data_IF_645727861984
#
_entry.id   IF_645727861984
#
_cell.length_a   1.000
_cell.length_b   1.000
_cell.length_c   1.000
_cell.angle_alpha   90.00
_cell.angle_beta   90.00
_cell.angle_gamma   90.00
#
_symmetry.space_group_name_H-M   'P 1'
#
loop_
_entity.id
_entity.type
_entity.pdbx_description
1 polymer ?
#
# COMPACT_ATOMS: atom_id res chain seq x y z
N UNK A 1 0.96 21.78 21.97
CA UNK A 1 2.53 21.46 21.60
C UNK A 1 3.06 20.38 20.57
N UNK A 2 2.40 19.26 20.74
CA UNK A 2 2.38 18.18 19.62
C UNK A 2 1.91 18.65 18.19
N UNK A 3 0.25 18.97 18.30
CA UNK A 3 -0.34 19.85 17.25
C UNK A 3 0.49 21.09 16.39
N UNK A 4 1.14 21.91 17.01
CA UNK A 4 2.31 23.09 16.31
C UNK A 4 3.72 22.19 15.84
N UNK A 5 4.38 21.25 16.08
CA UNK A 5 5.29 20.53 15.97
C UNK A 5 4.79 19.57 14.46
N UNK A 6 3.31 19.00 14.87
CA UNK A 6 2.90 18.24 13.23
C UNK A 6 3.15 18.70 12.28
N UNK A 7 2.32 20.44 12.67
CA UNK A 7 1.81 21.37 11.61
C UNK A 7 3.04 21.64 10.83
N UNK A 8 4.22 22.29 11.87
CA UNK A 8 5.30 22.30 10.95
C UNK A 8 6.10 21.82 10.32
N UNK A 9 6.26 20.24 10.85
CA UNK A 9 6.87 19.45 9.78
C UNK A 9 6.41 19.31 8.51
N UNK A 10 4.93 19.28 8.34
CA UNK A 10 3.71 19.33 7.30
C UNK A 10 3.81 20.58 6.23
N UNK A 11 4.02 21.81 6.86
CA UNK A 11 4.24 22.65 5.93
C UNK A 11 6.29 23.25 5.95
N UNK A 12 6.95 22.25 6.30
CA UNK A 12 8.12 22.35 5.74
C UNK A 12 8.60 21.02 4.97
N UNK A 13 7.20 20.23 4.24
CA UNK A 13 7.11 19.39 3.98
C UNK A 13 6.51 19.73 2.47
N UNK A 14 5.60 19.96 2.44
CA UNK A 14 5.02 21.09 1.52
C UNK A 14 5.97 22.14 0.68
N UNK A 15 6.75 22.74 1.62
CA UNK A 15 7.57 24.25 1.30
C UNK A 15 8.55 23.12 0.57
N UNK A 16 9.12 22.30 -0.03
CA UNK A 16 10.39 21.37 -0.06
C UNK A 16 10.02 19.86 -1.24
N UNK A 17 8.66 20.11 -1.29
CA UNK A 17 8.02 19.03 -2.26
C UNK A 17 7.78 17.76 -1.63
N UNK A 18 8.04 17.36 -0.50
CA UNK A 18 8.31 16.02 0.32
C UNK A 18 7.24 15.40 -0.10
N UNK A 19 6.86 14.57 -0.58
CA UNK A 19 5.78 13.51 -0.59
C UNK A 19 5.83 12.82 0.89
N UNK A 20 4.74 12.68 1.22
CA UNK A 20 4.54 12.02 2.98
C UNK A 20 3.32 11.23 3.11
N UNK A 21 4.06 9.88 3.13
CA UNK A 21 3.16 8.40 2.75
C UNK A 21 3.02 7.84 4.43
N UNK A 22 2.29 6.85 4.49
CA UNK A 22 2.02 6.16 5.88
C UNK A 22 2.55 4.51 5.14
N UNK A 23 3.18 3.73 5.86
CA UNK A 23 2.67 2.36 5.82
C UNK A 23 2.71 1.31 6.61
N UNK A 24 1.45 1.36 7.40
CA UNK A 24 0.95 0.71 8.88
C UNK A 24 1.36 -0.85 8.36
N UNK A 25 1.55 -1.31 9.86
CA UNK A 25 2.42 -2.53 9.76
C UNK A 25 1.28 -3.69 9.80
N UNK A 26 1.77 -5.05 9.49
CA UNK A 26 0.83 -5.91 8.77
C UNK A 26 -0.27 -6.52 10.03
N UNK A 27 -0.05 -5.52 11.22
CA UNK A 27 -1.82 -6.21 11.89
C UNK A 27 -3.39 -5.44 11.65
N UNK A 28 -2.87 -4.44 10.60
CA UNK A 28 -3.77 -3.71 9.82
C UNK A 28 -4.67 -4.89 8.93
N UNK A 29 -5.92 -5.50 9.35
CA UNK A 29 -6.69 -6.73 8.41
C UNK A 29 -7.82 -6.49 8.32
N UNK A 30 -8.20 -5.72 7.25
CA UNK A 30 -9.40 -5.27 6.99
C UNK A 30 -10.55 -6.06 6.34
N UNK A 31 -9.69 -7.54 5.81
CA UNK A 31 -10.63 -9.06 5.31
C UNK A 31 -10.97 -9.76 6.47
N UNK A 32 -10.39 -9.81 8.08
CA UNK A 32 -10.59 -10.41 8.88
C UNK A 32 -12.07 -10.73 9.39
N UNK A 33 -12.31 -11.90 9.49
CA UNK A 33 -13.33 -12.30 9.78
C UNK A 33 -14.09 -12.14 11.52
N UNK A 34 -12.70 -11.67 12.44
CA UNK A 34 -12.88 -11.30 13.86
C UNK A 34 -13.47 -9.93 14.02
N UNK A 35 -13.76 -9.45 14.77
CA UNK A 35 -14.63 -8.39 15.05
C UNK A 35 -13.74 -7.52 15.48
N UNK A 36 -13.06 -8.32 16.54
CA UNK A 36 -12.12 -7.22 17.14
C UNK A 36 -10.64 -6.87 16.62
N UNK A 37 -10.29 -7.94 15.17
CA UNK A 37 -8.98 -7.53 14.61
C UNK A 37 -9.18 -6.12 13.79
N UNK A 38 -10.64 -5.92 13.43
CA UNK A 38 -11.30 -5.58 12.51
C UNK A 38 -11.20 -4.13 13.26
N UNK A 39 -11.47 -3.92 14.56
CA UNK A 39 -12.19 -2.81 15.34
C UNK A 39 -10.29 -1.95 15.34
N UNK A 40 -9.69 -3.43 16.13
CA UNK A 40 -8.16 -2.29 16.33
C UNK A 40 -7.35 -2.44 14.77
N UNK A 41 -8.09 -2.57 13.81
CA UNK A 41 -7.45 -1.92 12.14
C UNK A 41 -7.80 -0.48 12.23
N UNK A 42 -9.40 -0.16 12.41
CA UNK A 42 -10.25 0.97 12.64
C UNK A 42 -9.51 2.14 13.45
N UNK A 43 -9.31 1.48 14.64
CA UNK A 43 -8.25 2.57 15.67
C UNK A 43 -7.16 2.89 15.28
N UNK A 44 -6.25 1.65 14.42
CA UNK A 44 -4.82 2.04 14.36
C UNK A 44 -4.88 3.18 13.02
N UNK A 45 -5.31 2.35 11.80
CA UNK A 45 -5.94 3.90 11.00
C UNK A 45 -6.12 4.63 10.96
N UNK A 46 -7.86 5.25 12.20
CA UNK A 46 -7.92 6.54 12.33
C UNK A 46 -6.89 7.01 12.61
N UNK A 47 -5.93 6.63 13.96
CA UNK A 47 -4.58 6.96 14.55
C UNK A 47 -3.66 7.91 13.30
N UNK A 48 -3.25 7.23 12.14
CA UNK A 48 -2.91 7.76 10.95
C UNK A 48 -3.32 8.66 10.35
N UNK A 49 -4.57 8.61 9.85
CA UNK A 49 -5.58 9.60 9.49
C UNK A 49 -5.85 10.98 10.13
N UNK A 50 -5.56 11.07 11.81
CA UNK A 50 -5.47 12.26 12.40
C UNK A 50 -4.02 12.69 12.25
N UNK A 51 -2.97 11.82 12.85
CA UNK A 51 -1.61 12.21 11.89
C UNK A 51 -1.66 13.00 11.21
N UNK A 52 -2.20 12.34 9.82
CA UNK A 52 -1.83 13.20 8.64
C UNK A 52 -2.65 14.56 8.74
N UNK A 53 -3.68 14.36 9.28
CA UNK A 53 -4.60 15.95 9.15
C UNK A 53 -3.78 16.74 10.01
N UNK A 54 -3.37 16.45 11.18
CA UNK A 54 -2.43 17.21 12.00
C UNK A 54 -1.04 17.73 11.66
N UNK A 55 -0.57 17.01 10.60
CA UNK A 55 0.56 17.56 9.67
C UNK A 55 -0.01 18.51 8.41
N UNK A 56 -1.81 18.71 8.48
CA UNK A 56 -1.75 19.82 7.61
C UNK A 56 -2.16 19.02 6.22
N UNK A 57 -1.59 17.53 5.64
CA UNK A 57 -1.78 16.93 4.14
C UNK A 57 -2.92 17.06 4.12
N UNK A 58 -3.01 16.63 2.78
CA UNK A 58 -4.06 16.64 1.80
C UNK A 58 -4.89 15.50 2.14
N UNK A 59 -6.14 15.20 2.00
CA UNK A 59 -7.05 13.60 2.17
C UNK A 59 -6.99 13.18 0.40
N UNK A 60 -6.01 12.91 -0.05
CA UNK A 60 -6.31 12.26 -1.39
C UNK A 60 -4.68 11.15 -1.53
N UNK A 61 -4.88 10.00 -1.80
CA UNK A 61 -3.91 9.57 -2.34
C UNK A 61 -2.56 9.55 -2.27
N UNK A 62 -2.36 11.26 -2.81
CA UNK A 62 -1.06 11.64 -2.65
C UNK A 62 -0.40 11.17 -1.70
N UNK A 63 -1.00 11.70 -0.04
CA UNK A 63 -0.31 11.42 0.83
C UNK A 63 -1.39 9.97 1.54
N UNK A 64 -0.68 8.82 1.26
CA UNK A 64 -1.44 7.42 0.87
C UNK A 64 -1.22 7.02 2.56
N UNK A 65 -2.15 6.22 2.81
CA UNK A 65 -2.28 5.02 4.07
C UNK A 65 -1.82 3.78 3.23
N UNK A 66 -0.87 3.36 3.26
CA UNK A 66 -0.89 2.10 2.38
C UNK A 66 -1.15 0.62 3.12
N UNK A 67 -1.92 -0.10 2.39
CA UNK A 67 -1.98 -1.76 3.38
C UNK A 67 -2.14 -2.46 2.75
N UNK A 68 -1.51 -3.89 2.99
CA UNK A 68 -2.24 -4.88 2.87
C UNK A 68 -3.16 -5.58 3.23
N UNK A 69 -3.94 -6.40 2.24
CA UNK A 69 -5.06 -7.38 2.50
C UNK A 69 -4.86 -8.43 3.54
N UNK A 70 -3.52 -9.04 4.07
CA UNK A 70 -3.04 -9.91 5.11
C UNK A 70 -3.81 -10.89 5.63
N UNK A 71 -4.38 -11.62 4.67
CA UNK A 71 -4.91 -12.83 4.69
C UNK A 71 -6.51 -13.12 3.84
N UNK A 72 -6.38 -14.42 3.47
CA UNK A 72 -7.37 -15.38 2.78
C UNK A 72 -8.58 -16.02 3.44
N UNK A 73 -8.55 -16.30 5.08
CA UNK A 73 -9.20 -16.90 5.51
C UNK A 73 -9.97 -17.85 4.91
N UNK A 74 -9.37 -19.13 4.24
CA UNK A 74 -9.97 -20.18 3.89
C UNK A 74 -10.78 -19.52 2.02
N UNK A 75 -11.02 -18.70 1.96
CA UNK A 75 -11.96 -18.22 1.02
C UNK A 75 -11.56 -16.52 0.17
N UNK A 76 -10.62 -16.27 -0.69
CA UNK A 76 -9.89 -15.07 -1.25
C UNK A 76 -11.03 -14.37 -1.46
N UNK A 77 -12.19 -14.81 -1.91
CA UNK A 77 -13.48 -13.75 -2.48
C UNK A 77 -14.06 -13.43 -1.20
N UNK A 78 -14.57 -14.13 -0.24
CA UNK A 78 -15.04 -13.18 0.94
C UNK A 78 -14.80 -12.68 1.79
N UNK A 79 -12.88 -12.92 1.60
CA UNK A 79 -12.55 -11.96 2.34
C UNK A 79 -11.95 -10.66 1.39
N UNK A 80 -11.78 -10.65 0.24
CA UNK A 80 -12.29 -9.44 -0.53
C UNK A 80 -13.18 -8.33 -0.37
N UNK A 81 -14.76 -9.37 -0.53
CA UNK A 81 -15.79 -8.60 0.10
C UNK A 81 -15.69 -7.89 1.76
N UNK A 82 -15.38 -8.90 2.63
CA UNK A 82 -15.10 -8.05 3.98
C UNK A 82 -14.06 -7.08 3.79
N UNK A 83 -13.23 -6.40 2.95
CA UNK A 83 -12.51 -5.36 2.81
C UNK A 83 -13.35 -4.41 2.23
N UNK A 84 -13.72 -4.83 1.24
CA UNK A 84 -15.15 -3.82 0.86
C UNK A 84 -15.82 -3.19 2.27
N UNK A 85 -16.65 -4.40 3.04
CA UNK A 85 -17.29 -3.85 3.63
C UNK A 85 -16.85 -3.32 5.23
N UNK A 86 -15.95 -3.33 5.52
CA UNK A 86 -15.16 -2.87 6.29
C UNK A 86 -14.35 -1.48 6.69
N UNK A 87 -14.27 -1.65 4.54
CA UNK A 87 -13.74 -0.40 4.42
C UNK A 87 -14.73 1.06 5.01
N UNK A 88 -15.86 0.95 4.46
CA UNK A 88 -17.20 1.64 4.91
C UNK A 88 -16.93 2.08 6.52
N UNK A 89 -16.46 1.51 7.54
CA UNK A 89 -16.56 1.64 9.03
C UNK A 89 -15.11 2.84 8.97
N UNK A 90 -14.08 2.55 7.93
CA UNK A 90 -13.40 3.75 8.23
C UNK A 90 -14.00 5.27 8.11
N UNK A 91 -13.05 6.34 9.16
CA UNK A 91 -13.08 7.96 9.04
C UNK A 91 -12.79 8.01 7.87
N UNK A 92 -13.27 9.26 7.33
CA UNK A 92 -12.91 10.05 6.07
C UNK A 92 -11.39 10.25 5.60
N UNK A 93 -10.96 10.70 7.14
CA UNK A 93 -9.18 11.16 6.67
C UNK A 93 -8.38 9.64 6.37
N UNK A 94 -9.13 8.56 6.41
CA UNK A 94 -8.55 7.54 5.95
C UNK A 94 -9.13 7.06 4.75
N UNK A 95 -10.43 6.63 4.38
CA UNK A 95 -10.72 6.40 3.28
C UNK A 95 -10.49 7.18 2.01
N UNK A 96 -10.44 8.77 2.19
CA UNK A 96 -9.65 9.09 0.96
C UNK A 96 -8.06 9.53 0.68
N UNK A 97 -7.42 8.38 1.56
CA UNK A 97 -5.99 8.47 1.55
C UNK A 97 -5.65 7.10 1.11
N UNK A 98 -6.52 5.93 1.77
CA UNK A 98 -6.21 4.84 1.27
C UNK A 98 -5.94 4.02 0.41
N UNK A 99 -4.71 3.22 0.55
CA UNK A 99 -4.26 2.73 -0.65
C UNK A 99 -4.21 1.03 -0.40
N UNK A 100 -4.48 -0.13 -1.11
CA UNK A 100 -3.87 -1.41 -1.38
C UNK A 100 -2.76 -1.89 -1.74
N UNK A 101 -1.74 -2.52 -1.41
CA UNK A 101 -0.56 -3.15 -2.33
C UNK A 101 -0.90 -4.63 -2.14
N UNK A 102 -0.34 -4.85 -3.63
CA UNK A 102 0.12 -6.74 -3.75
C UNK A 102 0.94 -7.26 -2.67
N UNK A 103 0.93 -8.42 -2.54
CA UNK A 103 1.02 -9.54 -1.77
C UNK A 103 2.27 -10.26 -2.49
N UNK A 104 3.59 -10.58 -1.45
CA UNK A 104 4.69 -11.22 -1.60
C UNK A 104 4.30 -12.72 -1.74
N UNK A 105 3.39 -13.54 -1.47
CA UNK A 105 2.78 -14.92 -1.54
C UNK A 105 1.54 -15.47 -2.70
N UNK A 106 1.63 -16.49 -3.53
CA UNK A 106 1.04 -16.63 -4.45
C UNK A 106 -0.15 -17.15 -4.02
N UNK A 107 -0.39 -17.59 -2.70
CA UNK A 107 -2.14 -17.61 -2.37
C UNK A 107 -2.31 -16.51 -1.44
N UNK A 108 -1.51 -15.54 -1.58
CA UNK A 108 -2.29 -14.04 -1.07
C UNK A 108 -2.75 -13.37 -2.67
N UNK A 109 -2.83 -11.67 -2.41
CA UNK A 109 -3.58 -11.36 -3.09
C UNK A 109 -2.38 -10.32 -4.35
N UNK A 110 -2.94 -10.94 -5.77
CA UNK A 110 -1.79 -10.44 -6.78
C UNK A 110 -2.61 -8.47 -6.97
N UNK A 111 -2.18 -7.74 -8.12
CA UNK A 111 -2.96 -6.79 -8.49
C UNK A 111 -3.95 -7.37 -9.06
N UNK A 112 -4.10 -8.26 -9.75
CA UNK A 112 -5.24 -8.53 -10.74
C UNK A 112 -6.26 -8.90 -9.62
N UNK A 113 -6.18 -9.93 -8.75
CA UNK A 113 -7.12 -9.94 -7.29
C UNK A 113 -7.56 -8.53 -6.49
N UNK A 114 -6.68 -7.73 -6.64
CA UNK A 114 -7.04 -6.63 -6.00
C UNK A 114 -7.77 -5.24 -6.59
N UNK A 115 -7.87 -5.68 -7.97
CA UNK A 115 -8.57 -4.84 -8.84
C UNK A 115 -10.35 -4.98 -8.87
N UNK A 116 -10.66 -6.67 -7.97
CA UNK A 116 -11.84 -6.04 -7.28
C UNK A 116 -12.14 -5.36 -6.53
N UNK A 117 -11.26 -5.08 -5.14
CA UNK A 117 -11.55 -4.00 -4.25
C UNK A 117 -11.76 -3.16 -5.09
N UNK A 118 -10.42 -2.46 -5.77
CA UNK A 118 -10.66 -1.06 -6.87
C UNK A 118 -12.00 -0.78 -7.41
N UNK A 119 -12.73 -1.82 -8.15
CA UNK A 119 -14.01 -1.52 -8.87
C UNK A 119 -15.02 -1.57 -7.89
N UNK A 120 -14.85 -1.69 -6.88
CA UNK A 120 -15.97 -1.57 -5.61
C UNK A 120 -16.35 -0.30 -4.90
N UNK A 121 -14.82 -0.15 -4.56
CA UNK A 121 -14.63 1.03 -3.29
C UNK A 121 -14.04 2.22 -3.97
N UNK A 122 -12.94 1.82 -5.01
CA UNK A 122 -12.12 2.79 -6.03
C UNK A 122 -11.01 3.87 -5.25
N UNK A 123 -10.42 2.82 -4.06
CA UNK A 123 -8.94 2.67 -3.55
C UNK A 123 -8.09 2.87 -4.85
N UNK A 124 -6.80 3.22 -4.66
CA UNK A 124 -5.94 2.89 -5.34
C UNK A 124 -4.93 1.57 -5.13
N UNK A 125 -4.20 0.91 -6.06
CA UNK A 125 -3.52 0.21 -6.35
C UNK A 125 -2.02 0.38 -5.77
N UNK A 126 -1.39 0.24 -5.23
CA UNK A 126 0.47 0.79 -5.17
C UNK A 126 1.14 -0.76 -5.56
N UNK A 127 1.72 -0.77 -6.38
CA UNK A 127 2.49 -1.97 -7.33
C UNK A 127 3.70 -2.11 -6.67
N UNK A 128 4.21 -2.79 -6.03
CA UNK A 128 5.19 -3.77 -5.35
C UNK A 128 5.98 -4.46 -6.24
N UNK A 129 7.06 -3.91 -6.98
CA UNK A 129 7.87 -5.26 -7.70
C UNK A 129 8.20 -6.36 -7.58
N UNK A 130 8.90 -6.36 -6.16
CA UNK A 130 9.39 -7.86 -5.64
C UNK A 130 8.52 -8.49 -5.05
N UNK A 131 7.56 -8.15 -4.22
CA UNK A 131 6.16 -8.68 -4.36
C UNK A 131 5.34 -9.58 -5.68
N UNK A 132 5.24 -8.85 -6.71
CA UNK A 132 5.12 -9.17 -7.86
C UNK A 132 5.82 -10.43 -8.20
N UNK A 133 6.88 -10.45 -8.03
CA UNK A 133 7.83 -11.63 -8.45
C UNK A 133 6.86 -13.19 -7.49
N UNK A 134 6.53 -13.18 -6.62
CA UNK A 134 6.15 -14.21 -5.41
C UNK A 134 4.87 -14.23 -5.92
N UNK A 135 4.04 -13.19 -6.43
CA UNK A 135 2.51 -13.25 -6.50
C UNK A 135 2.01 -13.01 -8.11
N UNK A 136 2.11 -13.28 -8.95
CA UNK A 136 2.08 -12.27 -10.29
C UNK A 136 0.77 -12.09 -10.99
N UNK A 137 -0.50 -13.60 -10.39
CA UNK A 137 -1.79 -13.31 -10.76
C UNK A 137 -1.61 -13.65 -12.46
N UNK A 138 -1.27 -14.14 -13.32
CA UNK A 138 -1.11 -14.61 -14.61
C UNK A 138 -1.00 -13.43 -15.19
N UNK A 139 -0.18 -12.38 -14.57
CA UNK A 139 0.31 -11.05 -15.22
C UNK A 139 1.64 -10.53 -15.30
N UNK A 140 2.14 -10.14 -16.50
CA UNK A 140 4.27 -9.81 -17.06
C UNK A 140 4.04 -8.49 -15.76
N UNK A 141 5.02 -8.23 -15.31
CA UNK A 141 5.31 -7.03 -14.66
C UNK A 141 4.86 -5.52 -15.13
N UNK A 142 5.19 -5.49 -16.47
CA UNK A 142 4.42 -4.27 -17.53
C UNK A 142 2.88 -4.59 -17.12
N UNK A 143 2.27 -5.49 -17.09
CA UNK A 143 0.75 -5.38 -17.65
C UNK A 143 0.57 -5.69 -15.98
N UNK A 144 0.91 -6.09 -14.79
CA UNK A 144 0.40 -5.66 -13.87
C UNK A 144 0.93 -4.25 -13.01
N UNK A 145 1.89 -3.38 -13.50
CA UNK A 145 1.98 -2.04 -13.18
C UNK A 145 1.14 -1.49 -13.59
N UNK A 146 0.65 -1.04 -15.18
CA UNK A 146 0.47 -0.20 -16.16
C UNK A 146 -1.40 -0.97 -15.23
N UNK A 147 -1.67 -1.91 -15.17
CA UNK A 147 -2.97 -2.08 -14.58
C UNK A 147 -3.02 -1.54 -13.15
N UNK A 148 -2.28 -1.20 -12.14
CA UNK A 148 -2.22 -0.74 -10.84
C UNK A 148 -2.30 1.11 -11.32
N UNK A 149 -1.10 1.57 -11.87
CA UNK A 149 -1.35 2.99 -12.64
C UNK A 149 -2.58 3.41 -12.98
N UNK A 150 -3.39 2.38 -13.46
CA UNK A 150 -4.88 3.11 -14.17
C UNK A 150 -6.06 2.98 -12.88
N UNK A 151 -5.11 2.56 -11.91
CA UNK A 151 -6.81 2.91 -10.76
C UNK A 151 -6.21 4.55 -9.90
N UNK A 152 -5.06 4.87 -10.42
CA UNK A 152 -4.95 6.25 -9.62
C UNK A 152 -5.83 7.22 -10.24
N UNK A 153 -5.96 8.29 -9.10
CA UNK A 153 -6.96 9.26 -9.59
C UNK A 153 -6.17 10.31 -10.55
N UNK A 154 -6.52 10.38 -11.90
CA UNK A 154 -6.02 11.78 -12.41
C UNK A 154 -5.70 12.94 -11.53
N UNK A 155 -4.38 13.31 -12.21
CA UNK A 155 -3.36 14.53 -11.77
C UNK A 155 -2.77 14.34 -10.09
N UNK A 156 -3.13 13.38 -9.70
CA UNK A 156 -1.98 12.25 -8.62
C UNK A 156 -0.58 11.44 -9.27
N UNK A 157 0.88 11.37 -9.57
CA UNK A 157 1.57 10.66 -9.84
C UNK A 157 1.35 9.17 -9.00
N UNK A 158 1.40 7.97 -9.50
CA UNK A 158 0.88 6.89 -8.91
C UNK A 158 2.31 6.66 -8.01
N UNK A 159 2.09 5.81 -6.82
CA UNK A 159 3.72 5.41 -6.19
C UNK A 159 3.58 3.83 -6.53
N UNK A 160 5.05 3.08 -6.33
CA UNK A 160 5.21 1.83 -6.42
C UNK A 160 6.16 1.56 -5.53
N UNK A 161 6.75 0.12 -5.27
CA UNK A 161 7.47 0.15 -4.47
C UNK A 161 8.16 -0.66 -5.21
N UNK A 162 9.80 -0.59 -4.59
CA UNK A 162 10.86 -1.50 -4.99
C UNK A 162 11.36 -1.50 -3.98
N UNK A 163 12.13 -3.06 -3.70
CA UNK A 163 13.27 -3.45 -3.06
C UNK A 163 13.69 -4.83 -3.97
N UNK A 164 14.72 -4.83 -3.10
CA UNK A 164 15.09 -6.35 -3.83
C UNK A 164 15.85 -8.06 -2.73
N UNK A 165 16.02 -8.91 -3.24
CA UNK A 165 15.94 -9.86 -2.03
C UNK A 165 17.51 -9.72 -1.34
N UNK A 166 17.27 -9.53 -0.18
CA UNK A 166 18.12 -9.89 0.69
C UNK A 166 18.68 -11.28 0.67
N UNK A 167 17.93 -12.26 0.13
CA UNK A 167 19.19 -13.84 0.26
C UNK A 167 19.68 -13.53 -1.16
N UNK A 168 19.48 -13.09 -2.43
CA UNK A 168 20.52 -12.64 -3.33
C UNK A 168 21.35 -11.82 -2.85
N UNK A 169 21.19 -10.48 -2.25
CA UNK A 169 22.46 -10.04 -1.98
C UNK A 169 23.36 -10.34 -0.77
N UNK A 170 22.80 -10.92 -0.30
CA UNK A 170 23.88 -11.56 1.18
C UNK A 170 24.46 -13.13 0.39
N UNK A 171 24.04 -13.55 -0.77
CA UNK A 171 24.02 -14.77 -1.24
C UNK A 171 24.01 -16.05 -0.07
N UNK A 172 22.66 -15.96 0.34
CA UNK A 172 22.56 -16.40 1.64
C UNK A 172 21.16 -17.36 1.40
N UNK A 173 21.40 -18.27 0.99
CA UNK A 173 19.91 -19.53 0.47
C UNK A 173 19.48 -19.61 1.66
N UNK A 174 19.87 -19.30 3.22
CA UNK A 174 19.05 -19.56 4.13
C UNK A 174 18.17 -18.20 4.73
N UNK A 175 17.93 -17.78 3.86
CA UNK A 175 16.83 -16.22 4.14
C UNK A 175 15.58 -16.76 2.87
N UNK A 176 14.39 -15.96 2.79
CA UNK A 176 13.13 -15.99 2.51
C UNK A 176 13.58 -15.42 1.13
N UNK A 177 13.36 -15.84 0.04
CA UNK A 177 13.31 -14.43 -1.00
C UNK A 177 12.65 -13.62 -0.80
N UNK A 178 11.87 -13.77 -0.13
CA UNK A 178 10.69 -12.32 -0.27
C UNK A 178 11.10 -11.53 1.04
N UNK A 179 12.24 -11.78 1.59
CA UNK A 179 13.18 -10.73 2.37
C UNK A 179 13.58 -9.49 1.90
N UNK A 180 13.21 -8.22 1.95
CA UNK A 180 13.51 -7.32 1.28
C UNK A 180 15.17 -6.77 1.90
N UNK A 181 16.25 -6.80 1.12
CA UNK A 181 17.24 -6.10 1.28
C UNK A 181 17.67 -4.97 2.11
N UNK A 182 18.71 -3.96 2.34
CA UNK A 182 18.89 -3.25 2.93
C UNK A 182 19.38 -1.92 2.13
N UNK A 183 19.70 -2.60 0.67
CA UNK A 183 20.43 -2.38 -0.19
C UNK A 183 19.62 -2.50 -1.55
N UNK A 184 19.83 -1.72 -3.01
CA UNK A 184 19.35 -1.77 -4.06
C UNK A 184 20.46 -1.27 -4.89
N UNK A 185 20.85 -2.61 -5.86
CA UNK A 185 21.66 -2.23 -7.33
C UNK A 185 21.12 -1.70 -8.39
N UNK A 186 20.00 -1.94 -8.77
CA UNK A 186 19.19 -1.63 -9.60
C UNK A 186 17.82 -0.51 -10.01
N UNK A 187 17.74 -0.71 -10.85
CA UNK A 187 16.31 0.50 -10.86
C UNK A 187 15.26 -0.21 -11.61
N UNK A 188 13.68 0.17 -11.26
CA UNK A 188 12.66 -0.39 -11.21
C UNK A 188 12.69 -0.19 -12.80
N UNK A 189 12.07 -1.00 -13.47
CA UNK A 189 11.69 -0.71 -14.92
C UNK A 189 10.44 0.07 -14.71
N UNK A 190 9.68 1.20 -15.32
CA UNK A 190 8.94 2.09 -15.11
C UNK A 190 8.30 1.56 -16.71
N UNK A 191 8.49 1.32 -17.91
CA UNK A 191 7.79 0.92 -19.33
C UNK A 191 7.38 2.49 -19.64
N UNK A 192 8.03 3.73 -18.66
CA UNK A 192 8.10 4.65 -19.54
C UNK A 192 6.91 5.41 -18.63
N UNK A 193 6.58 4.92 -17.79
CA UNK A 193 5.44 5.25 -17.10
C UNK A 193 5.85 6.37 -16.04
N UNK A 194 5.19 7.83 -15.94
CA UNK A 194 5.34 8.67 -14.55
C UNK A 194 5.06 7.82 -13.11
N UNK A 195 5.65 7.83 -11.99
CA UNK A 195 5.72 7.45 -10.86
C UNK A 195 6.63 7.73 -10.24
N UNK A 196 6.43 7.82 -8.62
CA UNK A 196 7.56 7.69 -7.78
C UNK A 196 7.59 6.43 -7.44
N UNK A 197 9.10 6.51 -7.08
CA UNK A 197 9.59 5.27 -6.32
C UNK A 197 9.74 5.25 -5.31
N UNK A 198 9.31 4.38 -4.32
CA UNK A 198 9.51 4.36 -3.05
C UNK A 198 10.29 3.32 -2.62
N UNK A 199 11.26 3.02 -1.95
CA UNK A 199 12.52 2.35 -1.83
C UNK A 199 12.03 1.44 -0.59
N UNK A 200 12.20 0.07 -0.12
CA UNK A 200 11.73 -0.46 1.15
C UNK A 200 12.82 -1.94 0.98
#
# INVERSE_FOLDING_TARGET
RIKTILNGCGNYARKNNIRLTSHPGPFNVLVSPREHVVKNTITDLTNHGKVFDLLGLDRTPYNKINIHCNGVYGDKASALDRFCVNFELLPDSVKTRLTVENDDKASMYSVKDLMYIHKRIGIPIVFDYHHHKFCPGDLTEQEALELAISTWPEGITPVVHYSESKALHESNDKLKPQAHSDYIDDTPNTYGNKVDVMVE
#
